data_IF_443193619969
#
_entry.id   IF_443193619969
#
_cell.length_a   1.000
_cell.length_b   1.000
_cell.length_c   1.000
_cell.angle_alpha   90.00
_cell.angle_beta   90.00
_cell.angle_gamma   90.00
#
_symmetry.space_group_name_H-M   'P 1'
#
loop_
_entity.id
_entity.type
_entity.pdbx_description
1 polymer ?
#
# COMPACT_ATOMS: atom_id res chain seq x y z
N UNK A 1 0.93 9.00 -2.37
CA UNK A 1 2.81 9.25 -2.26
C UNK A 1 3.62 8.63 -3.77
N UNK A 2 3.30 7.75 -3.76
CA UNK A 2 4.86 7.19 -5.05
C UNK A 2 4.14 7.95 -5.88
N UNK A 3 3.46 8.08 -6.75
CA UNK A 3 2.47 8.65 -8.41
C UNK A 3 3.47 9.59 -7.96
N UNK A 4 3.34 10.74 -6.86
CA UNK A 4 3.96 12.18 -6.72
C UNK A 4 5.41 12.48 -6.73
N UNK A 5 6.12 10.96 -6.14
CA UNK A 5 7.45 11.04 -6.14
C UNK A 5 8.02 10.44 -7.56
N UNK A 6 7.46 10.15 -8.07
CA UNK A 6 7.87 9.41 -9.42
C UNK A 6 7.95 10.51 -10.29
N UNK A 7 6.50 11.43 -10.43
CA UNK A 7 5.95 12.53 -11.43
C UNK A 7 7.38 13.51 -10.71
N UNK A 8 7.58 13.97 -9.59
CA UNK A 8 8.37 14.97 -9.37
C UNK A 8 9.67 14.32 -8.17
N UNK A 9 11.02 14.04 -8.09
CA UNK A 9 11.47 13.32 -7.30
C UNK A 9 11.82 14.30 -6.01
N UNK A 10 11.67 15.49 -6.13
CA UNK A 10 11.95 16.78 -5.31
C UNK A 10 11.27 16.75 -4.60
N UNK A 11 9.99 16.57 -4.59
CA UNK A 11 8.80 16.33 -3.38
C UNK A 11 9.35 15.61 -2.36
N UNK A 12 8.67 16.39 -1.42
CA UNK A 12 9.16 15.44 -0.13
C UNK A 12 7.94 15.73 1.04
N UNK A 13 6.95 14.44 1.21
CA UNK A 13 6.10 14.07 1.79
C UNK A 13 6.37 14.71 3.55
N UNK A 14 5.34 14.89 3.79
CA UNK A 14 5.13 14.82 5.19
C UNK A 14 5.82 14.03 6.20
N UNK A 15 5.58 12.30 5.75
CA UNK A 15 6.22 11.78 6.58
C UNK A 15 7.35 11.46 6.45
N UNK A 16 8.06 11.80 5.75
CA UNK A 16 9.77 11.90 5.57
C UNK A 16 10.14 12.74 7.02
N UNK A 17 9.99 12.36 8.31
CA UNK A 17 10.49 12.91 9.41
C UNK A 17 12.01 13.43 9.56
N UNK A 18 12.46 12.42 9.02
CA UNK A 18 14.01 12.53 9.06
C UNK A 18 14.82 11.79 8.19
N UNK A 19 16.35 11.90 8.21
CA UNK A 19 17.11 11.05 6.59
C UNK A 19 16.76 9.34 7.22
N UNK A 20 16.56 8.81 8.70
CA UNK A 20 16.45 7.46 9.18
C UNK A 20 14.98 7.63 8.96
N UNK A 21 14.26 8.21 9.67
CA UNK A 21 12.65 7.97 8.83
C UNK A 21 11.86 8.58 7.84
N UNK A 22 12.16 7.83 6.99
CA UNK A 22 11.35 8.14 5.80
C UNK A 22 10.49 7.48 5.22
N UNK A 23 9.09 7.60 4.68
CA UNK A 23 8.21 6.93 3.73
C UNK A 23 8.68 6.81 2.44
N UNK A 24 9.09 7.87 2.15
CA UNK A 24 9.96 7.78 0.71
C UNK A 24 10.56 6.67 0.35
N UNK A 25 11.63 6.71 1.22
CA UNK A 25 12.56 5.65 1.20
C UNK A 25 11.71 3.97 1.36
N UNK A 26 11.17 3.96 2.55
CA UNK A 26 10.16 3.03 2.37
C UNK A 26 9.52 2.49 1.00
N UNK A 27 8.96 3.52 0.37
CA UNK A 27 6.84 3.21 -0.66
C UNK A 27 7.93 3.55 -1.84
N UNK A 28 9.10 4.25 -1.76
CA UNK A 28 9.90 3.58 -3.09
C UNK A 28 10.76 2.21 -3.36
N UNK A 29 10.70 1.53 -2.43
CA UNK A 29 11.55 0.38 -2.38
C UNK A 29 10.84 -0.33 -2.79
N UNK A 30 11.72 -1.26 -3.36
CA UNK A 30 11.27 -2.68 -3.96
C UNK A 30 10.00 -3.58 -3.50
N UNK A 31 10.15 -3.32 -2.09
CA UNK A 31 9.23 -4.04 -1.02
C UNK A 31 8.03 -3.56 -0.65
N UNK A 32 8.02 -1.96 -1.12
CA UNK A 32 6.63 -1.63 -1.69
C UNK A 32 5.86 -1.53 -2.63
N UNK A 33 5.89 -3.18 -3.57
CA UNK A 33 5.23 -3.18 -4.36
C UNK A 33 5.00 -4.83 -4.95
N UNK A 34 3.76 -5.29 -4.19
CA UNK A 34 4.09 -6.74 -4.83
C UNK A 34 3.91 -7.40 -3.62
N UNK A 35 4.65 -6.36 -2.20
CA UNK A 35 5.75 -6.89 -0.91
C UNK A 35 7.01 -6.72 -1.72
N UNK A 36 7.86 -6.87 -2.68
CA UNK A 36 8.77 -7.29 -3.35
C UNK A 36 8.88 -9.14 -3.63
N UNK A 37 7.83 -9.74 -3.19
CA UNK A 37 7.52 -11.29 -3.90
C UNK A 37 6.97 -11.18 -4.97
N UNK A 38 5.60 -11.05 -5.21
CA UNK A 38 4.75 -10.90 -6.27
C UNK A 38 5.75 -10.67 -8.07
N UNK A 39 6.32 -10.04 -8.31
CA UNK A 39 7.28 -9.41 -9.15
C UNK A 39 8.31 -10.77 -9.14
N UNK A 40 8.67 -10.93 -8.40
CA UNK A 40 9.66 -12.01 -8.23
C UNK A 40 8.85 -13.77 -8.62
N UNK A 41 7.82 -14.00 -7.77
CA UNK A 41 6.94 -15.19 -8.31
C UNK A 41 6.02 -15.14 -9.58
N UNK A 42 5.30 -14.15 -9.74
CA UNK A 42 4.28 -13.69 -10.80
C UNK A 42 4.93 -13.17 -12.00
N UNK A 43 6.04 -12.45 -11.92
CA UNK A 43 6.69 -11.73 -13.31
C UNK A 43 6.39 -9.92 -12.71
N UNK A 44 6.96 -9.18 -12.67
CA UNK A 44 6.98 -7.81 -12.97
C UNK A 44 5.84 -7.08 -13.31
N UNK A 45 5.48 -7.63 -14.33
CA UNK A 45 4.24 -7.07 -14.99
C UNK A 45 2.94 -8.43 -14.97
N UNK A 46 3.02 -8.58 -13.89
CA UNK A 46 1.71 -9.46 -13.25
C UNK A 46 0.95 -8.17 -12.78
N UNK A 47 -0.33 -8.28 -13.15
CA UNK A 47 -1.38 -7.70 -12.72
C UNK A 47 -1.67 -7.65 -11.12
N UNK A 48 -0.71 -8.30 -10.52
CA UNK A 48 -0.87 -8.30 -8.61
C UNK A 48 0.03 -8.11 -8.27
N UNK A 49 0.97 -7.79 -9.61
CA UNK A 49 2.63 -6.70 -9.01
C UNK A 49 2.27 -5.67 -8.78
N UNK A 50 0.83 -4.76 -7.41
CA UNK A 50 0.48 -3.75 -7.46
C UNK A 50 1.54 -2.70 -5.66
N UNK A 51 1.22 -1.65 -5.86
CA UNK A 51 1.46 -0.98 -4.88
C UNK A 51 1.32 -1.25 -3.38
N UNK A 52 1.55 -1.99 -2.55
CA UNK A 52 1.31 -2.17 -0.93
C UNK A 52 -0.22 -1.68 -0.69
N UNK A 53 -0.27 -0.21 -0.60
CA UNK A 53 -1.53 0.39 -0.31
C UNK A 53 -2.47 -0.31 -1.13
N UNK A 54 -2.30 -0.58 -2.24
CA UNK A 54 -3.51 -1.54 -3.07
C UNK A 54 -4.40 -2.15 -2.28
N UNK A 55 -3.73 -2.90 -2.07
CA UNK A 55 -3.90 -4.22 -0.64
C UNK A 55 -4.17 -3.52 0.63
N UNK A 56 -3.90 -2.56 1.12
CA UNK A 56 -4.41 -2.15 2.23
C UNK A 56 -5.75 -1.42 2.41
N UNK A 57 -5.96 -0.48 1.37
CA UNK A 57 -7.35 0.10 0.99
C UNK A 57 -8.42 -1.57 0.48
N UNK A 58 -7.71 -2.57 -0.14
CA UNK A 58 -8.66 -3.68 -0.44
C UNK A 58 -9.11 -4.19 1.39
N UNK A 59 -8.44 -4.71 1.84
CA UNK A 59 -8.17 -5.24 3.44
C UNK A 59 -8.95 -3.85 4.02
N UNK A 60 -8.81 -2.83 4.20
CA UNK A 60 -9.74 -2.06 5.21
C UNK A 60 -10.89 -2.15 4.53
N UNK A 61 -11.51 -2.24 3.77
CA UNK A 61 -12.50 -2.28 2.86
C UNK A 61 -12.92 -3.33 3.44
N UNK A 62 -12.49 -4.16 3.57
CA UNK A 62 -13.31 -5.99 3.24
C UNK A 62 -13.50 -5.84 4.80
N UNK A 63 -12.66 -5.47 6.02
CA UNK A 63 -12.74 -5.66 7.01
C UNK A 63 -13.92 -4.19 7.57
N UNK A 64 -13.85 -3.14 7.11
CA UNK A 64 -15.36 -2.31 7.73
C UNK A 64 -16.75 -3.25 7.09
N UNK A 65 -16.76 -3.65 5.93
CA UNK A 65 -17.72 -4.38 5.15
C UNK A 65 -17.92 -5.68 6.11
N UNK A 66 -17.35 -6.06 6.90
CA UNK A 66 -17.48 -7.88 7.78
C UNK A 66 -17.64 -7.45 9.12
N UNK A 67 -17.36 -5.78 9.28
CA UNK A 67 -17.65 -5.35 10.96
C UNK A 67 -19.29 -5.02 10.84
N UNK A 68 -19.36 -4.26 9.58
CA UNK A 68 -20.51 -3.84 9.48
C UNK A 68 -21.56 -4.91 9.25
N UNK A 69 -21.34 -6.38 8.36
CA UNK A 69 -21.97 -7.21 8.32
C UNK A 69 -22.44 -8.52 9.80
N UNK A 70 -21.10 -8.53 10.77
CA UNK A 70 -21.21 -8.92 11.55
C UNK A 70 -21.90 -7.92 13.14
N UNK A 71 -22.27 -6.74 12.95
CA UNK A 71 -22.82 -6.02 13.59
C UNK A 71 -24.25 -6.04 13.77
N UNK A 72 -24.89 -6.00 12.31
CA UNK A 72 -26.22 -6.13 11.62
C UNK A 72 -26.33 -7.82 12.27
N UNK A 73 -26.12 -8.65 11.84
CA UNK A 73 -26.14 -9.93 12.24
C UNK A 73 -26.43 -10.07 13.81
N UNK A 74 -25.79 -9.38 14.61
CA UNK A 74 -26.10 -9.14 15.89
C UNK A 74 -27.00 -8.97 16.75
N UNK A 75 -27.80 -8.02 15.93
CA UNK A 75 -29.02 -7.23 15.85
C UNK A 75 -30.66 -7.50 15.71
N UNK A 76 -30.08 -8.87 14.76
CA UNK A 76 -31.48 -10.10 14.37
C UNK A 76 -31.21 -11.13 15.24
#
# INVERSE_FOLDING_TARGET
LETIKEARPSYVPFCDVSETISCSKALMSRWSRGFGIVGTLLGEKHFLNLRNPVYGIFFYITLILLSIVNFILKQI
#
